data_IF_398308678676
#
_entry.id   IF_398308678676
#
_cell.length_a   1.000
_cell.length_b   1.000
_cell.length_c   1.000
_cell.angle_alpha   90.00
_cell.angle_beta   90.00
_cell.angle_gamma   90.00
#
_symmetry.space_group_name_H-M   'P 1'
#
loop_
_entity.id
_entity.type
_entity.pdbx_description
1 polymer ?
#
# COMPACT_ATOMS: atom_id res chain seq x y z
N UNK A 1 -15.36 8.58 -24.82
CA UNK A 1 -14.56 7.15 -24.39
C UNK A 1 -12.99 7.64 -24.28
N UNK A 2 -12.83 7.84 -23.12
CA UNK A 2 -10.51 7.69 -22.50
C UNK A 2 -10.20 6.40 -22.91
N UNK A 3 -9.03 6.58 -23.96
CA UNK A 3 -8.43 5.65 -24.12
C UNK A 3 -7.68 5.12 -23.20
N UNK A 4 -7.32 4.58 -22.92
CA UNK A 4 -5.72 4.25 -21.34
C UNK A 4 -4.94 3.32 -22.33
N UNK A 5 -3.92 3.40 -21.93
CA UNK A 5 -3.16 2.05 -22.29
C UNK A 5 -2.51 1.00 -21.27
N UNK A 6 -3.26 1.25 -20.45
CA UNK A 6 -3.17 -0.40 -19.47
C UNK A 6 -3.87 -0.15 -18.47
N UNK A 7 -5.26 -1.25 -18.05
CA UNK A 7 -5.70 -1.02 -17.48
C UNK A 7 -5.25 -1.96 -16.12
N UNK A 8 -5.02 -1.63 -14.95
CA UNK A 8 -4.57 -2.27 -13.24
C UNK A 8 -6.04 -2.58 -12.48
N UNK A 9 -6.21 -4.11 -12.49
CA UNK A 9 -7.35 -4.51 -11.83
C UNK A 9 -7.26 -4.58 -10.32
N UNK A 10 -7.49 -4.16 -9.27
CA UNK A 10 -7.04 -4.15 -7.71
C UNK A 10 -6.53 -2.74 -7.71
N UNK A 11 -6.43 -1.85 -6.75
CA UNK A 11 -6.18 -0.90 -6.07
C UNK A 11 -5.32 -1.39 -4.72
N UNK A 12 -5.01 -2.61 -4.32
CA UNK A 12 -4.62 -2.78 -3.35
C UNK A 12 -3.14 -2.46 -3.72
N UNK A 13 -2.08 -2.46 -2.70
CA UNK A 13 -0.74 -1.74 -2.69
C UNK A 13 -0.28 -2.59 -4.08
N UNK A 14 0.06 -3.76 -4.38
CA UNK A 14 0.62 -4.16 -5.70
C UNK A 14 0.50 -3.65 -6.75
N UNK A 15 -1.11 -3.51 -7.17
CA UNK A 15 -1.74 -2.38 -8.03
C UNK A 15 -1.72 -1.16 -7.81
N UNK A 16 -1.60 -0.37 -6.82
CA UNK A 16 -0.85 1.10 -7.04
C UNK A 16 0.38 0.97 -6.89
N UNK A 17 0.94 0.36 -6.84
CA UNK A 17 2.38 0.23 -7.22
C UNK A 17 2.58 0.16 -8.62
N UNK A 18 2.37 -0.60 -9.34
CA UNK A 18 2.44 -0.76 -10.57
C UNK A 18 1.54 0.07 -11.35
N UNK A 19 0.64 0.70 -10.91
CA UNK A 19 -0.08 2.03 -11.51
C UNK A 19 1.16 3.13 -11.12
N UNK A 20 1.63 3.12 -10.48
CA UNK A 20 2.39 4.50 -10.27
C UNK A 20 3.83 4.23 -11.03
N UNK A 21 4.27 3.02 -11.00
CA UNK A 21 5.55 2.77 -11.92
C UNK A 21 4.89 3.13 -13.38
N UNK A 22 4.39 2.75 -14.20
CA UNK A 22 3.30 2.78 -14.87
C UNK A 22 3.07 4.55 -15.67
N UNK A 23 2.85 4.77 -14.71
CA UNK A 23 2.29 6.66 -14.59
C UNK A 23 3.63 7.15 -15.10
N UNK A 24 4.41 6.55 -14.17
CA UNK A 24 5.77 7.59 -14.35
C UNK A 24 6.60 7.34 -15.58
N UNK A 25 6.31 6.50 -16.24
CA UNK A 25 6.92 5.56 -17.37
C UNK A 25 6.44 6.72 -18.65
N UNK A 26 5.14 7.13 -18.26
CA UNK A 26 4.35 8.58 -19.44
C UNK A 26 3.03 7.39 -19.77
N UNK A 27 2.64 6.05 -19.39
CA UNK A 27 1.52 5.51 -19.92
C UNK A 27 0.00 6.06 -19.14
N UNK A 28 -0.51 6.18 -20.04
CA UNK A 28 -2.06 6.33 -19.46
C UNK A 28 -2.84 5.16 -18.68
N UNK A 29 -3.17 5.24 -17.15
CA UNK A 29 -3.20 3.89 -16.92
C UNK A 29 -4.67 4.41 -16.02
N UNK A 30 -5.61 3.06 -16.11
CA UNK A 30 -6.84 3.14 -15.21
C UNK A 30 -6.70 2.17 -14.31
N UNK A 31 -7.30 2.17 -13.11
CA UNK A 31 -7.57 1.39 -12.14
C UNK A 31 -8.58 0.81 -11.67
N UNK A 32 -8.97 -0.50 -11.80
CA UNK A 32 -10.37 -0.79 -11.11
C UNK A 32 -10.57 -1.22 -10.02
N UNK A 33 -11.14 -1.60 -8.83
CA UNK A 33 -10.94 -1.62 -7.75
C UNK A 33 -12.84 -1.91 -7.62
N UNK A 34 -12.99 -3.21 -7.09
CA UNK A 34 -14.28 -3.98 -6.69
C UNK A 34 -14.64 -3.18 -5.78
N UNK A 35 -13.88 -2.39 -4.65
CA UNK A 35 -14.90 -1.89 -3.35
C UNK A 35 -14.67 -0.66 -3.28
N UNK A 36 -15.13 0.30 -2.35
CA UNK A 36 -15.23 1.48 -2.21
C UNK A 36 -14.02 1.93 -1.50
N UNK A 37 -12.79 1.03 -1.14
CA UNK A 37 -11.50 2.13 -0.92
C UNK A 37 -10.57 1.30 -1.50
N UNK A 38 -9.45 1.99 -1.08
CA UNK A 38 -8.15 1.30 -1.86
C UNK A 38 -7.40 0.74 -0.82
N UNK A 39 -6.26 -0.15 -1.03
CA UNK A 39 -5.25 -0.92 0.10
C UNK A 39 -5.76 -2.16 0.07
N UNK A 40 -6.87 -2.70 -0.52
CA UNK A 40 -6.62 -4.25 -0.71
C UNK A 40 -6.45 -4.86 1.17
N UNK A 41 -5.49 -5.50 1.35
CA UNK A 41 -5.14 -6.17 2.28
C UNK A 41 -4.62 -5.22 3.41
N UNK A 42 -3.87 -4.22 3.50
CA UNK A 42 -4.28 -3.14 4.40
C UNK A 42 -4.90 -1.50 4.28
N UNK A 43 -5.72 -2.27 5.56
CA UNK A 43 -6.47 -1.38 5.77
C UNK A 43 -5.97 -0.50 7.67
N UNK A 44 -6.42 0.55 7.43
CA UNK A 44 -6.46 1.39 8.88
C UNK A 44 -7.90 1.89 9.01
N UNK A 45 -8.68 1.77 10.22
CA UNK A 45 -9.56 2.28 10.41
C UNK A 45 -10.00 3.31 11.86
N UNK A 46 -10.01 3.91 12.15
CA UNK A 46 -10.82 5.19 12.85
C UNK A 46 -11.59 4.74 14.27
N UNK A 47 -11.46 4.54 15.26
CA UNK A 47 -12.54 4.08 16.30
C UNK A 47 -12.08 4.91 17.67
N UNK A 48 -13.26 5.79 18.21
CA UNK A 48 -13.24 6.50 19.44
C UNK A 48 -11.88 7.19 19.25
N UNK A 49 -11.20 8.28 18.41
CA UNK A 49 -10.14 8.95 18.38
C UNK A 49 -9.03 8.42 18.00
N UNK A 50 -8.91 6.73 17.96
CA UNK A 50 -7.51 5.97 17.53
C UNK A 50 -7.91 5.57 16.32
N UNK A 51 -6.60 5.66 15.68
CA UNK A 51 -6.48 4.71 14.38
C UNK A 51 -6.09 3.20 14.65
N UNK A 52 -6.47 2.28 14.07
CA UNK A 52 -6.02 0.96 14.13
C UNK A 52 -6.20 0.06 12.81
N UNK A 53 -4.94 -0.51 13.00
CA UNK A 53 -4.51 -1.70 11.35
C UNK A 53 -4.94 -2.44 11.77
N UNK A 54 -6.19 -2.58 10.96
CA UNK A 54 -7.32 -4.43 10.39
C UNK A 54 -6.70 -4.62 9.44
N UNK A 55 -5.53 -4.80 9.00
CA UNK A 55 -5.28 -5.61 8.32
C UNK A 55 -3.31 -5.62 8.38
N UNK A 56 -2.75 -5.57 7.26
CA UNK A 56 -1.62 -5.45 7.04
C UNK A 56 -0.51 -4.64 7.88
N UNK A 57 0.30 -4.64 8.80
CA UNK A 57 1.11 -3.83 9.50
C UNK A 57 2.35 -4.02 9.80
N UNK A 58 3.25 -5.34 9.46
CA UNK A 58 4.60 -5.77 9.48
C UNK A 58 5.54 -5.59 8.74
N UNK A 59 6.29 -5.57 8.93
CA UNK A 59 7.67 -5.28 7.58
C UNK A 59 8.51 -6.01 7.89
N UNK A 60 9.12 -7.06 7.29
CA UNK A 60 10.42 -8.07 7.20
C UNK A 60 11.42 -7.08 6.91
N UNK A 61 12.68 -7.27 7.42
CA UNK A 61 13.91 -6.57 7.19
C UNK A 61 14.37 -7.16 5.58
N UNK A 62 13.85 -8.04 5.29
CA UNK A 62 14.27 -8.24 4.09
C UNK A 62 13.04 -8.06 2.89
N UNK A 63 12.18 -7.41 3.33
CA UNK A 63 11.71 -7.16 2.44
C UNK A 63 12.26 -5.63 1.46
N UNK A 64 12.60 -5.17 0.65
CA UNK A 64 13.33 -4.22 0.37
C UNK A 64 12.60 -3.31 -0.54
N UNK A 65 11.93 -3.80 -1.41
CA UNK A 65 10.71 -2.87 -2.25
C UNK A 65 9.75 -2.03 -1.40
N UNK A 66 9.51 -2.91 0.02
CA UNK A 66 8.71 -2.07 1.05
C UNK A 66 9.66 -1.20 1.47
N UNK A 67 10.61 -1.32 2.01
CA UNK A 67 11.21 -0.37 2.94
C UNK A 67 11.76 0.56 2.18
N UNK A 68 12.11 0.48 0.81
CA UNK A 68 12.37 1.47 0.14
C UNK A 68 11.24 2.44 0.26
N UNK A 69 9.83 2.16 0.11
CA UNK A 69 8.49 2.78 -0.12
C UNK A 69 8.66 3.63 0.97
N UNK A 70 8.90 2.91 2.61
CA UNK A 70 8.30 3.72 3.63
C UNK A 70 9.49 4.98 3.56
N UNK A 71 10.43 4.51 2.97
CA UNK A 71 12.01 5.72 3.04
C UNK A 71 11.48 6.93 1.84
N UNK A 72 10.81 6.46 0.59
CA UNK A 72 10.51 7.09 -0.66
C UNK A 72 9.42 8.39 -0.06
N UNK A 73 8.49 7.97 0.76
CA UNK A 73 7.51 8.49 1.59
C UNK A 73 7.67 9.56 2.89
N UNK A 74 8.64 9.07 3.36
CA UNK A 74 9.22 9.71 4.77
C UNK A 74 8.36 9.24 5.82
N UNK A 75 8.11 7.77 5.61
CA UNK A 75 7.48 7.45 6.53
C UNK A 75 7.98 6.90 7.80
N UNK A 76 7.61 6.71 9.33
CA UNK A 76 8.18 6.44 10.15
C UNK A 76 8.06 4.93 10.50
N UNK A 77 8.82 4.11 11.07
CA UNK A 77 8.75 2.93 11.60
C UNK A 77 9.61 2.82 12.55
N UNK A 78 8.60 1.81 13.51
CA UNK A 78 9.82 1.14 14.46
C UNK A 78 9.56 -0.30 14.59
N UNK A 79 10.20 -1.11 15.93
CA UNK A 79 10.95 -2.30 16.34
C UNK A 79 9.96 -2.97 16.51
N UNK A 80 9.05 -4.06 16.50
CA UNK A 80 8.41 -4.63 17.54
C UNK A 80 9.18 -5.06 18.65
N UNK A 81 8.55 -5.08 19.64
CA UNK A 81 8.64 -5.42 20.88
C UNK A 81 9.44 -7.17 21.42
N UNK A 82 10.80 -6.90 20.96
CA UNK A 82 11.03 -7.94 21.59
C UNK A 82 11.14 -8.94 22.58
N UNK A 83 11.06 -8.12 23.44
CA UNK A 83 11.19 -8.97 25.30
C UNK A 83 10.34 -9.08 25.94
N UNK A 84 8.89 -9.37 24.71
CA UNK A 84 7.94 -10.23 25.30
C UNK A 84 8.38 -11.82 25.92
N UNK A 85 7.30 -12.17 26.96
CA UNK A 85 7.69 -13.52 27.49
C UNK A 85 6.48 -14.01 27.58
N UNK A 86 6.53 -15.28 26.83
CA UNK A 86 5.37 -16.43 26.83
C UNK A 86 5.83 -17.71 27.27
#
# INVERSE_FOLDING_TARGET
MADVDVVVVGAGLAGLFAARELTRAGLDVLVLEARDRVGGRTWSKSFQGATFDVGGQWLGPAQHRMLRLVDEYGLSTFKTHTESRY
#
